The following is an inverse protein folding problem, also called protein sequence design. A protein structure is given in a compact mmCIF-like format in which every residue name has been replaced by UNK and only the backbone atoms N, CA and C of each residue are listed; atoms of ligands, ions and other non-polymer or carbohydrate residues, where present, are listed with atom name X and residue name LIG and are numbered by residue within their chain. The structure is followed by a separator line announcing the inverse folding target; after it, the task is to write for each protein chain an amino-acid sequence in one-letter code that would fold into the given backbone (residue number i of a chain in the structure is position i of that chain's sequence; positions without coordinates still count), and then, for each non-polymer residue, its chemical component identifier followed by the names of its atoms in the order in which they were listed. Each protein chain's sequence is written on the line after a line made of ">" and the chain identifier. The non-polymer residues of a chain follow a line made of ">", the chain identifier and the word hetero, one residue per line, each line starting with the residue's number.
data_IF_729857028522
#
_entry.id   IF_729857028522
#
_cell.length_a   1.000
_cell.length_b   1.000
_cell.length_c   1.000
_cell.angle_alpha   90.00
_cell.angle_beta   90.00
_cell.angle_gamma   90.00
#
_symmetry.space_group_name_H-M   'P 1'
#
loop_
_entity.id
_entity.type
_entity.pdbx_description
1 polymer ?
#
# COMPACT_ATOMS: atom_id res chain seq x y z
N UNK A 1 30.39 -0.33 3.97
CA UNK A 1 29.28 -0.72 3.87
C UNK A 1 28.28 0.73 3.43
N UNK A 2 28.29 1.31 4.44
CA UNK A 2 27.42 2.44 4.38
C UNK A 2 27.33 3.38 2.85
N UNK A 3 28.46 3.45 2.22
CA UNK A 3 28.27 4.24 0.54
C UNK A 3 27.58 3.19 -0.26
N UNK A 4 27.62 1.91 0.27
CA UNK A 4 26.83 1.01 -1.43
C UNK A 4 25.22 1.07 -0.74
N UNK A 5 25.13 1.16 0.30
CA UNK A 5 23.48 1.47 0.80
C UNK A 5 23.21 2.50 0.57
N UNK A 6 23.85 3.39 0.69
CA UNK A 6 23.60 4.77 0.35
C UNK A 6 23.41 4.92 -1.38
N UNK A 7 23.83 4.07 -2.05
CA UNK A 7 24.15 4.24 -3.24
C UNK A 7 22.86 3.46 -3.73
N UNK A 8 22.52 2.08 -3.52
CA UNK A 8 21.27 1.45 -3.48
C UNK A 8 20.24 2.42 -3.11
N UNK A 9 19.86 2.88 -2.26
CA UNK A 9 19.09 3.92 -1.69
C UNK A 9 18.82 5.10 -2.44
N UNK A 10 19.77 6.14 -2.47
CA UNK A 10 19.89 7.13 -3.89
C UNK A 10 19.28 6.77 -5.21
N UNK A 11 19.61 5.17 -5.65
CA UNK A 11 19.23 5.22 -7.32
C UNK A 11 17.76 4.71 -7.11
N UNK A 12 17.37 3.51 -6.10
CA UNK A 12 16.11 3.24 -6.23
C UNK A 12 14.92 4.29 -5.44
N UNK A 13 15.43 5.40 -4.58
CA UNK A 13 14.68 5.89 -3.93
C UNK A 13 14.91 7.74 -3.90
N UNK A 14 15.96 7.99 -4.41
CA UNK A 14 16.57 9.11 -4.79
C UNK A 14 15.85 9.53 -6.20
N UNK A 15 16.47 10.79 -6.54
CA UNK A 15 15.90 11.72 -7.93
C UNK A 15 16.71 11.05 -8.69
N UNK A 16 16.29 10.02 -9.98
CA UNK A 16 17.08 10.26 -11.10
C UNK A 16 17.10 10.69 -11.98
N UNK A 17 16.44 12.12 -11.85
CA UNK A 17 16.37 13.37 -13.17
C UNK A 17 15.74 14.07 -12.40
N UNK A 18 15.73 15.66 -12.62
CA UNK A 18 14.79 16.80 -12.22
C UNK A 18 14.67 17.53 -13.34
N UNK A 19 13.02 17.50 -13.30
CA UNK A 19 12.77 18.20 -14.30
C UNK A 19 12.78 19.70 -13.87
N UNK A 20 12.71 20.54 -14.53
CA UNK A 20 12.67 21.81 -13.95
C UNK A 20 11.66 22.70 -15.21
N UNK A 21 10.95 23.06 -14.61
CA UNK A 21 10.29 24.05 -15.33
C UNK A 21 10.01 25.45 -14.80
N UNK A 22 10.57 26.24 -15.12
CA UNK A 22 10.97 27.71 -14.28
C UNK A 22 11.80 27.15 -12.51
N UNK A 23 10.83 27.95 -12.00
CA UNK A 23 11.29 28.03 -10.62
C UNK A 23 10.93 26.44 -10.22
N UNK A 24 9.82 26.24 -10.73
CA UNK A 24 9.47 24.53 -10.19
C UNK A 24 10.58 23.73 -10.14
N UNK A 25 11.27 22.86 -9.42
CA UNK A 25 12.20 21.46 -9.51
C UNK A 25 11.12 20.08 -9.09
N UNK A 26 11.23 19.29 -9.82
CA UNK A 26 10.24 17.80 -9.85
C UNK A 26 11.41 16.85 -9.93
N UNK A 27 11.71 16.16 -8.58
CA UNK A 27 12.67 15.05 -8.69
C UNK A 27 11.90 13.81 -8.83
N UNK A 28 12.28 12.93 -10.26
CA UNK A 28 11.57 11.90 -10.52
C UNK A 28 11.99 10.65 -10.32
N UNK A 29 11.84 9.31 -8.55
CA UNK A 29 12.70 8.49 -8.70
C UNK A 29 12.12 7.27 -9.85
N UNK A 30 12.86 6.47 -9.80
CA UNK A 30 12.67 5.30 -10.09
C UNK A 30 11.24 4.55 -10.19
N UNK A 31 10.75 4.50 -8.85
CA UNK A 31 9.27 3.83 -8.62
C UNK A 31 8.59 4.63 -9.08
N UNK A 32 8.24 6.02 -9.13
CA UNK A 32 7.32 6.75 -9.73
C UNK A 32 7.53 6.80 -10.93
N UNK A 33 8.65 6.47 -11.74
CA UNK A 33 8.91 6.42 -13.19
C UNK A 33 8.53 4.86 -14.13
N UNK A 34 8.39 4.01 -12.88
CA UNK A 34 7.95 2.87 -13.49
C UNK A 34 6.27 2.61 -13.40
N UNK A 35 5.93 3.02 -11.65
CA UNK A 35 4.12 2.51 -11.68
C UNK A 35 3.52 3.63 -12.29
N UNK A 36 3.97 4.87 -12.14
CA UNK A 36 2.68 6.02 -12.45
C UNK A 36 2.62 5.84 -13.88
N UNK A 37 3.57 5.60 -14.85
CA UNK A 37 3.05 5.62 -16.52
C UNK A 37 2.46 3.73 -16.64
N UNK A 38 2.80 3.57 -15.80
CA UNK A 38 2.24 1.37 -15.80
C UNK A 38 0.51 1.81 -14.93
N UNK A 39 0.47 2.23 -13.97
CA UNK A 39 -1.18 2.94 -13.67
C UNK A 39 -1.95 3.60 -14.52
N UNK A 40 -1.15 4.52 -15.23
CA UNK A 40 -2.10 5.46 -16.38
C UNK A 40 -2.20 4.02 -17.66
N UNK A 41 -1.81 3.92 -17.85
CA UNK A 41 -1.59 2.65 -19.14
C UNK A 41 -2.80 1.44 -18.45
N UNK A 42 -2.83 1.44 -17.84
CA UNK A 42 -3.87 -0.11 -17.14
C UNK A 42 -5.23 0.72 -17.06
N UNK A 43 -5.21 2.14 -16.16
CA UNK A 43 -5.84 2.45 -16.36
C UNK A 43 -7.21 3.27 -17.25
N UNK A 44 -6.42 3.56 -18.64
CA UNK A 44 -6.96 3.66 -19.95
C UNK A 44 -7.25 2.16 -20.14
N UNK A 45 -6.34 1.16 -20.24
CA UNK A 45 -6.79 0.25 -20.83
C UNK A 45 -7.89 -0.73 -20.42
N UNK A 46 -7.78 -0.91 -19.16
CA UNK A 46 -9.58 -0.96 -18.63
C UNK A 46 -10.39 0.24 -18.73
N UNK A 47 -10.13 0.68 -19.06
CA UNK A 47 -11.24 2.57 -19.35
C UNK A 47 -11.94 2.43 -18.28
N UNK A 48 -11.23 2.82 -17.36
CA UNK A 48 -11.10 3.91 -15.98
C UNK A 48 -12.11 2.47 -14.77
N UNK A 49 -11.87 1.39 -14.78
CA UNK A 49 -12.31 0.61 -14.14
C UNK A 49 -12.65 0.53 -12.90
N UNK A 50 -11.56 1.23 -12.19
CA UNK A 50 -11.86 1.31 -10.84
C UNK A 50 -13.12 2.44 -10.86
N UNK A 51 -13.40 3.45 -11.01
CA UNK A 51 -14.49 4.31 -11.35
C UNK A 51 -15.51 3.67 -11.68
N UNK A 52 -15.71 3.11 -12.75
CA UNK A 52 -16.76 2.58 -13.51
C UNK A 52 -17.51 1.20 -13.08
N UNK A 53 -16.53 0.41 -12.28
CA UNK A 53 -17.19 -0.78 -12.16
C UNK A 53 -17.21 -0.81 -9.88
N UNK A 54 -17.22 0.37 -9.65
CA UNK A 54 -17.03 0.17 -7.99
C UNK A 54 -18.49 -0.73 -7.43
N UNK A 55 -19.69 -0.39 -8.10
CA UNK A 55 -20.80 -1.08 -7.53
C UNK A 55 -20.74 -2.51 -7.63
N UNK A 56 -19.91 -2.96 -8.83
CA UNK A 56 -19.62 -4.31 -8.90
C UNK A 56 -18.65 -5.11 -8.15
N UNK A 57 -17.54 -4.10 -7.92
CA UNK A 57 -16.25 -4.62 -6.85
C UNK A 57 -17.42 -4.86 -5.53
N UNK A 58 -18.02 -3.46 -4.94
CA UNK A 58 -18.44 -4.16 -4.02
C UNK A 58 -19.70 -5.70 -3.42
N UNK A 59 -20.18 -5.64 -4.83
CA UNK A 59 -21.37 -6.80 -4.82
C UNK A 59 -20.04 -8.40 -4.99
N UNK A 60 -19.01 -8.24 -5.13
CA UNK A 60 -18.02 -9.59 -5.43
C UNK A 60 -17.38 -9.43 -4.61
N UNK A 61 -17.47 -8.62 -3.38
CA UNK A 61 -17.51 -9.46 -1.79
C UNK A 61 -18.60 -10.49 -1.34
N UNK A 62 -20.08 -10.48 -1.87
CA UNK A 62 -20.86 -11.23 -1.77
C UNK A 62 -20.74 -12.69 -2.01
N UNK A 63 -19.66 -12.93 -2.39
CA UNK A 63 -19.52 -13.77 -3.73
C UNK A 63 -19.00 -15.17 -2.83
N UNK A 64 -20.08 -16.76 -2.74
CA UNK A 64 -19.65 -17.33 -1.98
C UNK A 64 -18.38 -18.69 -2.31
N UNK A 65 -17.30 -18.80 -1.67
CA UNK A 65 -17.10 -20.09 -2.35
C UNK A 65 -17.13 -21.42 -1.82
N UNK A 66 -17.50 -22.31 -3.20
CA UNK A 66 -17.49 -24.01 -2.88
C UNK A 66 -16.77 -25.09 -2.51
N UNK A 67 -15.41 -24.32 -2.41
CA UNK A 67 -14.45 -24.80 -1.89
C UNK A 67 -13.95 -24.74 -0.15
N UNK A 68 -14.24 -25.58 0.49
CA UNK A 68 -13.69 -25.07 1.95
C UNK A 68 -12.47 -24.65 2.16
N UNK A 69 -11.43 -25.53 1.72
CA UNK A 69 -9.79 -25.13 1.25
C UNK A 69 -9.19 -23.91 1.09
N UNK A 70 -9.95 -23.35 0.22
CA UNK A 70 -9.58 -21.96 -0.70
C UNK A 70 -10.45 -20.91 0.15
N UNK A 71 -9.45 -19.51 -0.07
CA UNK A 71 -9.92 -18.43 0.68
C UNK A 71 -11.14 -17.86 -0.04
N UNK A 72 -12.19 -17.25 0.49
CA UNK A 72 -13.61 -16.41 0.06
C UNK A 72 -13.01 -15.06 -0.83
N UNK A 73 -13.86 -14.61 -1.41
CA UNK A 73 -13.09 -13.31 -2.08
C UNK A 73 -13.38 -12.05 -0.99
N UNK A 74 -13.83 -12.18 0.23
CA UNK A 74 -14.03 -11.66 1.15
C UNK A 74 -13.02 -11.78 2.37
N UNK A 75 -12.72 -13.01 2.44
CA UNK A 75 -11.38 -13.42 3.05
C UNK A 75 -10.17 -12.86 2.53
N UNK A 76 -10.31 -12.75 1.23
CA UNK A 76 -8.81 -12.40 0.27
C UNK A 76 -8.79 -11.00 0.25
N UNK A 77 -10.32 -10.53 0.55
CA UNK A 77 -9.93 -8.68 0.40
C UNK A 77 -9.21 -8.73 2.22
N UNK A 78 -9.57 -8.98 3.34
CA UNK A 78 -9.01 -9.30 4.46
C UNK A 78 -7.82 -9.18 4.41
N UNK A 79 -7.40 -10.84 3.97
CA UNK A 79 -5.73 -10.74 3.89
C UNK A 79 -4.87 -9.79 2.92
N UNK A 80 -5.52 -9.16 1.86
CA UNK A 80 -4.91 -8.17 0.79
C UNK A 80 -4.66 -7.10 1.64
N UNK A 81 -5.83 -6.63 2.39
CA UNK A 81 -5.66 -5.77 3.02
C UNK A 81 -4.71 -5.37 4.04
N UNK A 82 -4.96 -7.00 5.07
CA UNK A 82 -4.07 -6.83 6.38
C UNK A 82 -2.54 -6.19 5.70
N UNK A 83 -1.79 -7.19 4.86
CA UNK A 83 -0.90 -5.98 4.03
C UNK A 83 -0.62 -5.05 3.55
N UNK A 84 -1.72 -4.01 3.25
CA UNK A 84 -1.73 -2.98 2.99
C UNK A 84 -1.72 -1.80 4.02
N UNK A 85 -2.46 -2.45 5.03
CA UNK A 85 -3.05 -1.31 6.58
C UNK A 85 -1.77 -1.76 7.39
N UNK A 86 -0.79 -0.77 7.17
CA UNK A 86 0.29 -0.81 8.04
C UNK A 86 0.96 0.78 8.34
N UNK A 87 1.97 0.69 8.21
CA UNK A 87 3.00 1.78 8.43
C UNK A 87 2.52 2.86 7.10
N UNK A 88 2.35 2.68 6.03
CA UNK A 88 1.92 3.45 5.05
C UNK A 88 0.94 4.34 5.32
N UNK A 89 -0.14 3.90 5.59
CA UNK A 89 -1.56 4.76 6.18
C UNK A 89 -1.24 5.51 7.92
N UNK A 90 -0.70 5.57 8.47
CA UNK A 90 -0.45 5.95 9.61
C UNK A 90 1.02 7.02 9.39
N UNK A 91 2.32 6.36 9.41
CA UNK A 91 3.79 7.27 9.57
C UNK A 91 3.45 7.92 7.98
N UNK A 92 3.22 6.81 7.08
CA UNK A 92 3.62 7.03 5.40
C UNK A 92 2.72 8.63 5.09
N UNK A 93 1.48 8.85 5.81
CA UNK A 93 0.66 9.68 5.87
C UNK A 93 1.28 11.16 6.52
N UNK A 94 1.64 10.81 7.91
CA UNK A 94 2.08 12.19 8.57
C UNK A 94 3.34 12.40 8.01
N UNK A 95 4.15 11.94 7.30
CA UNK A 95 5.67 12.15 6.77
C UNK A 95 5.10 12.77 5.02
N UNK A 96 3.70 12.38 4.42
CA UNK A 96 3.68 13.16 3.40
C UNK A 96 3.02 14.88 3.51
N UNK A 97 2.33 14.51 4.86
CA UNK A 97 1.34 16.25 5.21
C UNK A 97 2.65 16.78 5.94
N UNK A 98 3.51 16.22 6.73
CA UNK A 98 4.89 17.23 7.46
C UNK A 98 5.66 17.71 6.00
N UNK A 99 6.11 16.59 4.97
CA UNK A 99 6.81 17.80 4.08
C UNK A 99 6.26 18.28 2.89
N UNK A 100 5.35 17.45 2.54
CA UNK A 100 4.62 18.32 1.52
C UNK A 100 3.71 19.00 1.46
N UNK A 101 3.00 19.27 2.87
CA UNK A 101 1.73 19.82 3.18
C UNK A 101 0.56 19.10 3.06
N UNK A 102 -0.51 19.73 3.40
CA UNK A 102 -1.89 19.13 2.73
C UNK A 102 -2.17 18.80 1.50
N UNK A 103 -2.07 19.33 0.62
CA UNK A 103 -1.51 18.72 -0.69
C UNK A 103 -1.37 17.61 -1.24
N UNK A 104 -0.50 16.97 -0.49
CA UNK A 104 0.15 15.85 -0.91
C UNK A 104 -1.00 14.74 -0.37
N UNK A 105 -2.12 15.02 0.50
CA UNK A 105 -3.10 13.85 0.35
C UNK A 105 -4.12 14.17 -0.53
N UNK A 106 -3.89 15.07 -1.71
CA UNK A 106 -4.64 15.01 -2.81
C UNK A 106 -3.82 13.84 -4.25
N UNK A 107 -2.76 14.11 -3.86
CA UNK A 107 -1.62 13.42 -4.60
C UNK A 107 -1.63 11.64 -4.51
N UNK A 108 -1.78 11.84 -3.27
CA UNK A 108 -1.92 10.49 -2.65
C UNK A 108 -3.21 9.60 -3.21
N UNK A 109 -4.68 10.48 -2.88
CA UNK A 109 -5.78 9.99 -3.67
C UNK A 109 -6.06 10.03 -5.31
N UNK A 110 -4.95 10.25 -5.92
CA UNK A 110 -4.87 10.40 -7.44
C UNK A 110 -3.80 9.07 -7.70
N UNK A 111 -2.81 8.92 -7.10
CA UNK A 111 -1.88 7.53 -7.06
C UNK A 111 -2.76 6.15 -6.79
N UNK A 112 -3.65 6.56 -5.87
CA UNK A 112 -4.71 4.98 -5.74
C UNK A 112 -5.32 4.93 -6.43
N UNK A 113 -6.41 5.87 -7.43
CA UNK A 113 -6.96 5.78 -8.42
C UNK A 113 -6.11 4.97 -9.35
N UNK A 114 -4.92 5.72 -9.50
CA UNK A 114 -4.48 4.69 -11.02
C UNK A 114 -3.67 3.11 -10.54
N UNK A 115 -3.34 3.47 -9.17
CA UNK A 115 -2.68 1.88 -8.61
C UNK A 115 -3.99 1.31 -8.57
N UNK A 116 -5.34 1.47 -8.14
CA UNK A 116 -6.23 0.44 -8.55
C UNK A 116 -6.73 -0.10 -9.42
N UNK A 117 -6.31 0.29 -10.82
CA UNK A 117 -6.09 -0.39 -11.73
C UNK A 117 -4.92 -1.47 -12.40
N UNK A 118 -3.60 -0.44 -11.36
CA UNK A 118 -2.56 -2.29 -11.27
C UNK A 118 -3.12 -2.90 -10.86
N UNK A 119 -3.51 -2.97 -9.63
CA UNK A 119 -3.91 -4.03 -8.23
C UNK A 119 -4.85 -4.84 -9.11
N UNK A 120 -6.19 -4.61 -9.96
CA UNK A 120 -6.84 -4.63 -10.76
C UNK A 120 -6.11 -5.88 -11.75
N UNK A 121 -5.05 -5.61 -12.94
CA UNK A 121 -4.24 -6.60 -13.18
C UNK A 121 -3.29 -7.59 -12.66
N UNK A 122 -2.33 -7.18 -11.80
CA UNK A 122 -2.06 -7.54 -10.73
C UNK A 122 -2.51 -9.18 -10.18
N UNK A 123 -3.94 -8.38 -9.86
CA UNK A 123 -5.15 -9.59 -8.82
C UNK A 123 -5.44 -10.71 -10.19
N UNK A 124 -5.90 -10.35 -10.99
CA UNK A 124 -6.63 -11.16 -12.10
C UNK A 124 -4.84 -11.87 -12.81
N UNK A 125 -4.12 -11.58 -12.95
CA UNK A 125 -2.88 -12.35 -13.34
C UNK A 125 -2.43 -13.44 -12.43
N UNK A 126 -2.83 -13.13 -11.34
CA UNK A 126 -2.43 -13.92 -10.20
C UNK A 126 -3.46 -14.92 -9.95
N UNK A 127 -4.57 -14.84 -10.29
CA UNK A 127 -6.14 -16.12 -10.56
C UNK A 127 -5.61 -16.62 -12.13
N UNK A 128 -5.04 -16.17 -12.79
CA UNK A 128 -4.93 -17.14 -14.43
C UNK A 128 -3.63 -17.65 -14.44
N UNK A 129 -2.50 -17.28 -13.56
CA UNK A 129 -1.38 -18.37 -13.35
C UNK A 129 -1.41 -19.03 -11.62
N UNK A 130 -2.11 -19.47 -11.40
CA UNK A 130 -2.33 -19.43 -9.81
C UNK A 130 -1.99 -21.41 -9.59
N UNK A 131 -1.27 -21.82 -9.35
CA UNK A 131 -1.12 -22.92 -9.16
C UNK A 131 -1.66 -24.02 -7.82
N UNK A 132 -2.13 -25.49 -8.28
CA UNK A 132 -2.95 -26.10 -6.64
C UNK A 132 -1.63 -26.42 -6.07
N UNK A 133 -1.32 -25.89 -4.37
CA UNK A 133 -0.68 -26.11 -3.29
C UNK A 133 -0.27 -27.38 -3.16
N UNK A 134 0.73 -28.79 -3.80
CA UNK A 134 0.47 -29.69 -3.65
C UNK A 134 0.91 -29.93 -1.85
N UNK A 135 1.69 -29.00 -0.75
CA UNK A 135 1.46 -29.28 0.66
C UNK A 135 0.29 -28.71 1.51
N UNK A 136 -0.59 -27.95 0.97
CA UNK A 136 -1.27 -27.48 2.42
C UNK A 136 -2.66 -27.83 1.72
N UNK A 137 -3.21 -27.92 0.40
CA UNK A 137 -4.40 -27.77 -0.48
C UNK A 137 -4.54 -26.38 -1.05
N UNK A 138 -5.50 -25.95 -1.73
CA UNK A 138 -5.83 -24.55 -2.22
C UNK A 138 -5.12 -24.35 -3.53
N UNK A 139 -4.39 -22.84 -3.48
CA UNK A 139 -3.93 -22.60 -4.73
C UNK A 139 -2.79 -21.64 -4.03
N UNK A 140 -1.27 -21.33 -5.08
CA UNK A 140 -0.65 -20.51 -4.47
C UNK A 140 -0.30 -19.90 -5.95
N UNK A 141 0.37 -18.89 -5.91
CA UNK A 141 0.89 -18.02 -7.20
C UNK A 141 1.49 -16.56 -6.75
N UNK A 142 1.38 -15.69 -7.88
CA UNK A 142 1.47 -14.32 -7.42
C UNK A 142 2.81 -13.98 -8.39
N UNK A 143 3.19 -12.93 -8.76
CA UNK A 143 4.42 -12.16 -9.53
C UNK A 143 5.26 -13.28 -10.03
N UNK A 144 6.35 -14.17 -9.53
CA UNK A 144 7.04 -14.90 -9.96
C UNK A 144 6.45 -16.00 -11.01
N UNK A 145 4.73 -16.69 -10.39
CA UNK A 145 4.53 -17.35 -10.95
C UNK A 145 3.92 -16.93 -12.49
N UNK A 146 3.59 -15.70 -12.75
CA UNK A 146 3.47 -15.22 -14.23
C UNK A 146 4.42 -14.70 -14.78
N UNK A 147 5.58 -14.38 -14.39
CA UNK A 147 6.62 -13.78 -15.18
C UNK A 147 7.06 -15.42 -15.46
N UNK A 148 6.97 -16.17 -14.52
CA UNK A 148 7.69 -17.32 -15.56
C UNK A 148 6.58 -17.78 -16.65
N UNK A 149 5.92 -18.24 -16.51
CA UNK A 149 4.61 -18.41 -17.68
C UNK A 149 4.97 -17.46 -19.21
N UNK A 150 4.75 -16.27 -18.47
CA UNK A 150 5.24 -15.14 -19.64
C UNK A 150 6.67 -15.76 -20.27
N UNK A 151 7.54 -15.62 -19.94
CA UNK A 151 9.10 -15.97 -20.32
C UNK A 151 8.75 -17.60 -21.15
N UNK A 152 8.26 -18.53 -20.39
CA UNK A 152 7.72 -19.61 -21.65
C UNK A 152 7.04 -19.61 -22.88
N UNK A 153 6.26 -18.38 -22.38
CA UNK A 153 5.59 -18.30 -23.92
C UNK A 153 6.33 -17.27 -24.76
N UNK A 154 6.90 -16.50 -24.10
CA UNK A 154 7.91 -15.83 -25.27
C UNK A 154 8.94 -16.82 -25.79
N UNK A 155 9.66 -17.63 -25.04
CA UNK A 155 11.01 -18.37 -25.47
C UNK A 155 10.04 -19.51 -26.46
N UNK A 156 9.10 -19.73 -26.17
CA UNK A 156 8.15 -21.02 -26.90
C UNK A 156 8.77 -22.16 -26.50
N UNK A 157 9.36 -22.34 -25.02
CA UNK A 157 10.12 -23.53 -24.55
C UNK A 157 9.81 -23.46 -23.31
N UNK A 158 9.81 -25.24 -22.45
CA UNK A 158 9.29 -25.27 -21.34
C UNK A 158 10.47 -24.92 -20.31
N UNK A 159 10.53 -24.07 -19.47
CA UNK A 159 11.68 -23.81 -18.20
C UNK A 159 11.68 -24.20 -16.98
N UNK A 160 12.66 -24.88 -16.64
CA UNK A 160 12.64 -25.39 -15.43
C UNK A 160 12.04 -24.03 -14.02
N UNK A 161 12.94 -23.40 -14.50
CA UNK A 161 12.84 -21.97 -13.49
C UNK A 161 13.49 -20.50 -14.77
N UNK A 162 12.32 -19.49 -14.63
CA UNK A 162 13.00 -18.35 -15.22
C UNK A 162 14.02 -17.35 -14.49
N UNK A 163 14.78 -17.05 -15.29
CA UNK A 163 16.04 -16.03 -14.20
C UNK A 163 14.98 -14.68 -13.44
N UNK A 164 13.80 -14.41 -14.16
CA UNK A 164 13.38 -12.75 -13.93
C UNK A 164 12.65 -13.60 -12.57
N UNK A 165 12.03 -14.13 -13.09
CA UNK A 165 11.27 -14.88 -11.92
C UNK A 165 12.15 -15.49 -10.39
N UNK A 166 12.88 -15.78 -10.83
CA UNK A 166 13.84 -15.87 -9.51
C UNK A 166 14.48 -14.86 -8.71
N UNK A 167 14.59 -13.50 -9.96
CA UNK A 167 15.08 -12.33 -9.29
C UNK A 167 13.99 -11.77 -8.63
N UNK A 168 12.69 -12.00 -9.20
CA UNK A 168 11.44 -11.06 -8.57
C UNK A 168 11.19 -11.58 -6.87
N UNK A 169 11.69 -13.07 -7.10
CA UNK A 169 11.11 -13.78 -5.56
C UNK A 169 12.38 -13.19 -4.34
N UNK A 170 13.76 -13.26 -5.27
CA UNK A 170 14.53 -12.78 -4.52
C UNK A 170 14.89 -11.78 -3.60
N UNK A 171 14.76 -10.44 -4.97
CA UNK A 171 14.28 -9.23 -4.15
C UNK A 171 12.61 -9.13 -3.54
N UNK A 172 11.83 -9.88 -3.47
CA UNK A 172 10.62 -9.98 -2.45
C UNK A 172 10.89 -10.36 -1.43
N UNK A 173 11.30 -11.18 -1.48
CA UNK A 173 12.47 -11.13 -0.25
C UNK A 173 13.06 -10.50 0.62
N UNK A 174 13.87 -9.80 0.34
CA UNK A 174 14.33 -9.01 0.70
C UNK A 174 13.65 -7.59 1.27
N UNK A 175 12.84 -6.88 0.34
CA UNK A 175 11.83 -6.33 0.63
C UNK A 175 11.25 -6.62 1.64
N UNK A 176 10.65 -7.95 1.90
CA UNK A 176 9.43 -8.42 2.84
C UNK A 176 10.42 -8.08 4.19
N UNK A 177 11.87 -8.56 4.00
CA UNK A 177 12.59 -7.95 5.52
C UNK A 177 12.58 -6.88 5.84
N UNK A 178 12.71 -5.75 5.20
CA UNK A 178 12.77 -4.67 5.05
C UNK A 178 11.33 -4.01 5.77
N UNK A 179 10.17 -4.62 5.31
CA UNK A 179 9.16 -3.90 5.44
C UNK A 179 8.95 -4.39 6.84
N UNK A 180 9.23 -5.78 7.48
CA UNK A 180 9.12 -6.16 8.55
C UNK A 180 9.87 -5.61 9.93
N UNK A 181 11.14 -5.23 9.36
CA UNK A 181 11.64 -4.57 10.19
C UNK A 181 11.35 -3.12 10.44
N UNK A 182 10.71 -2.19 9.52
CA UNK A 182 10.42 -0.89 9.29
C UNK A 182 8.96 -1.14 10.40
N UNK A 183 7.98 -1.85 10.31
CA UNK A 183 6.95 -2.21 11.16
C UNK A 183 6.82 -2.37 12.52
N UNK A 184 8.02 -3.61 13.12
CA UNK A 184 8.15 -4.26 13.90
C UNK A 184 9.22 -2.76 14.75
N UNK A 185 9.91 -2.07 14.41
CA UNK A 185 10.66 -0.93 14.99
C UNK A 185 9.27 0.61 15.29
N UNK A 186 8.16 0.45 14.19
CA UNK A 186 7.19 1.42 14.95
C UNK A 186 6.55 0.98 15.58
N UNK A 187 6.41 -0.18 16.21
CA UNK A 187 5.58 -0.90 17.15
C UNK A 187 6.25 -0.55 18.46
N UNK A 188 7.95 -1.26 18.13
CA UNK A 188 8.14 -1.04 19.42
C UNK A 188 8.42 0.57 19.82
N UNK A 189 8.70 1.78 19.00
CA UNK A 189 8.23 2.83 19.03
C UNK A 189 7.05 3.27 19.79
N UNK A 190 6.18 2.91 19.74
CA UNK A 190 4.76 3.06 19.54
C UNK A 190 4.76 2.93 21.19
N UNK A 191 4.90 1.86 21.27
CA UNK A 191 4.89 0.99 23.43
C UNK A 191 6.08 1.96 23.75
N UNK A 192 7.01 2.32 23.52
CA UNK A 192 8.16 3.21 24.46
C UNK A 192 7.26 4.58 24.69
N UNK A 193 6.78 5.00 23.35
CA UNK A 193 5.87 6.93 23.82
C UNK A 193 5.17 5.96 24.45
N UNK A 194 4.03 5.16 24.64
CA UNK A 194 2.66 5.21 25.13
C UNK A 194 2.99 4.76 26.06
N UNK A 195 4.09 3.64 26.58
CA UNK A 195 3.86 3.10 28.06
C UNK A 195 5.62 2.88 28.77
N UNK A 196 6.00 4.21 28.37
CA UNK A 196 7.61 3.91 28.60
C UNK A 196 8.49 2.48 28.78
N UNK A 197 7.89 1.63 27.89
CA UNK A 197 8.39 0.34 27.79
C UNK A 197 9.75 0.13 26.71
N UNK A 198 10.83 0.02 27.59
CA UNK A 198 11.80 -0.05 26.72
C UNK A 198 12.24 -1.07 25.47
N UNK A 199 12.69 -0.73 24.36
CA UNK A 199 11.98 -1.55 22.90
C UNK A 199 12.62 -3.44 22.54
N UNK A 200 13.68 -3.27 23.91
CA UNK A 200 14.12 -4.98 24.07
C UNK A 200 13.06 -6.00 24.39
N UNK A 201 11.74 -5.66 25.35
CA UNK A 201 10.66 -6.25 25.58
C UNK A 201 9.64 -6.37 24.81
N UNK A 202 9.19 -5.33 23.88
CA UNK A 202 8.69 -5.26 22.93
C UNK A 202 9.29 -6.27 21.73
N UNK A 203 9.75 -5.63 21.69
CA UNK A 203 10.65 -6.90 20.25
C UNK A 203 10.72 -8.45 20.98
N UNK A 204 11.16 -8.54 21.90
CA UNK A 204 10.76 -9.96 22.06
C UNK A 204 9.44 -10.64 22.04
N UNK A 205 8.74 -10.02 22.44
CA UNK A 205 6.94 -10.33 22.51
C UNK A 205 6.71 -10.41 20.92
N UNK A 206 7.43 -9.45 20.18
CA UNK A 206 7.15 -9.76 18.92
C UNK A 206 7.43 -11.12 17.91
N UNK A 207 8.69 -11.54 18.20
CA UNK A 207 9.54 -12.37 17.94
C UNK A 207 8.78 -13.87 17.97
N UNK A 208 8.60 -13.92 19.66
CA UNK A 208 7.52 -15.28 20.06
C UNK A 208 6.42 -14.96 19.40
N UNK A 209 5.76 -14.05 18.81
CA UNK A 209 4.25 -13.81 18.02
C UNK A 209 4.49 -14.50 16.65
N UNK A 210 5.30 -13.84 16.27
CA UNK A 210 5.83 -14.37 14.84
C UNK A 210 5.86 -15.69 14.81
N UNK A 211 6.95 -16.32 15.59
CA UNK A 211 7.24 -17.52 15.77
C UNK A 211 5.99 -18.78 16.16
N UNK A 212 5.13 -17.69 16.72
CA UNK A 212 3.85 -19.01 17.21
C UNK A 212 3.26 -18.57 15.55
N UNK A 213 2.95 -17.74 15.05
CA UNK A 213 2.15 -17.92 13.45
C UNK A 213 2.95 -18.24 12.54
N UNK A 214 4.35 -18.17 12.58
CA UNK A 214 4.97 -19.09 11.29
C UNK A 214 4.63 -20.58 11.85
N UNK A 215 4.87 -21.22 12.54
CA UNK A 215 4.57 -22.24 13.40
C UNK A 215 2.93 -22.90 13.54
N UNK A 216 1.98 -21.52 13.63
CA UNK A 216 0.87 -22.28 13.34
C UNK A 216 0.24 -22.03 12.34
N UNK A 217 0.05 -22.76 10.67
CA UNK A 217 -0.67 -21.88 9.26
C UNK A 217 -1.91 -21.55 9.72
N UNK A 218 -2.87 -21.85 10.08
CA UNK A 218 -4.12 -21.64 9.97
C UNK A 218 -4.77 -20.84 10.51
N UNK A 219 -4.30 -20.42 12.10
CA UNK A 219 -4.78 -19.82 13.34
C UNK A 219 -4.22 -18.36 12.69
N UNK A 220 -3.30 -18.13 11.73
CA UNK A 220 -2.84 -16.89 11.40
C UNK A 220 -4.38 -16.54 10.42
N UNK A 221 -5.03 -16.88 9.35
CA UNK A 221 -6.32 -16.38 8.47
C UNK A 221 -7.10 -16.33 9.69
N UNK A 222 -8.11 -16.65 10.38
CA UNK A 222 -8.57 -16.78 11.08
C UNK A 222 -8.70 -15.98 11.91
N UNK A 223 -7.26 -15.35 12.92
CA UNK A 223 -7.20 -14.26 13.68
C UNK A 223 -6.87 -13.03 12.97
N UNK A 224 -6.60 -13.21 11.76
CA UNK A 224 -7.00 -11.93 11.01
C UNK A 224 -8.35 -11.93 10.20
N UNK A 225 -8.86 -11.98 10.11
CA UNK A 225 -10.53 -12.62 10.11
C UNK A 225 -10.86 -11.28 10.87
N UNK A 226 -10.77 -11.80 12.07
CA UNK A 226 -11.63 -10.98 12.96
C UNK A 226 -10.80 -9.34 13.23
N UNK A 227 -9.28 -9.15 13.96
CA UNK A 227 -8.76 -9.08 14.10
C UNK A 227 -8.75 -7.20 13.11
N UNK A 228 -8.46 -7.51 11.39
CA UNK A 228 -8.36 -6.39 11.00
C UNK A 228 -9.60 -5.90 10.43
N UNK A 229 -10.90 -6.46 10.46
CA UNK A 229 -12.32 -5.66 10.43
C UNK A 229 -12.04 -4.77 11.57
N UNK A 230 -11.91 -4.95 12.77
CA UNK A 230 -12.21 -4.48 14.20
C UNK A 230 -11.33 -3.60 14.25
N UNK A 231 -10.22 -4.17 14.01
CA UNK A 231 -9.32 -2.31 13.85
C UNK A 231 -9.51 -1.34 12.98
N UNK A 232 -9.69 -1.79 11.67
CA UNK A 232 -10.47 -0.34 10.60
C UNK A 232 -12.03 -0.06 11.00
N UNK A 233 -12.63 -0.75 11.68
CA UNK A 233 -13.96 -0.64 12.43
C UNK A 233 -13.27 0.73 13.29
N UNK A 234 -12.96 0.51 14.60
CA UNK A 234 -11.96 0.99 15.72
C UNK A 234 -11.48 2.47 15.07
N UNK A 235 -10.36 2.20 14.17
CA UNK A 235 -9.87 3.35 13.59
C UNK A 235 -10.75 4.02 13.10
N UNK A 236 -11.72 3.86 12.38
CA UNK A 236 -12.88 4.45 11.47
C UNK A 236 -13.64 5.21 12.70
N UNK A 237 -14.25 4.89 13.42
CA UNK A 237 -14.83 5.49 14.37
C UNK A 237 -14.85 6.65 15.02
N UNK A 238 -13.38 6.11 15.64
CA UNK A 238 -12.49 7.33 16.28
C UNK A 238 -12.16 8.27 15.22
N UNK A 239 -12.32 8.08 14.15
CA UNK A 239 -11.84 9.38 12.97
C UNK A 239 -12.84 9.80 12.81
N UNK A 240 -14.72 9.25 12.51
CA UNK A 240 -15.66 9.87 12.54
C UNK A 240 -16.03 10.59 14.25
N UNK A 241 -15.40 10.25 14.71
CA UNK A 241 -16.03 10.52 16.30
C UNK A 241 -15.13 12.40 16.17
N UNK A 242 -14.12 12.58 15.70
CA UNK A 242 -13.17 13.86 15.67
C UNK A 242 -13.61 14.64 14.81
N UNK A 243 -14.10 14.01 13.30
CA UNK A 243 -14.72 14.19 12.08
C UNK A 243 -16.37 15.27 12.98
N UNK A 244 -16.85 14.92 13.45
CA UNK A 244 -18.17 14.99 14.17
C UNK A 244 -17.65 16.25 14.98
N UNK A 245 -16.96 16.17 15.26
CA UNK A 245 -16.64 16.91 16.75
C UNK A 245 -16.21 18.23 15.98
N UNK A 246 -15.24 18.33 15.20
CA UNK A 246 -14.77 19.22 14.25
C UNK A 246 -14.95 19.51 13.02
N UNK A 247 -16.71 19.61 12.95
CA UNK A 247 -17.41 19.36 11.55
C UNK A 247 -17.43 20.64 10.70
N UNK A 248 -16.98 21.72 11.41
CA UNK A 248 -17.21 23.45 11.20
C UNK A 248 -16.10 23.28 10.49
N UNK A 249 -14.55 23.31 10.56
CA UNK A 249 -13.48 23.10 10.32
C UNK A 249 -13.35 22.12 9.04
N UNK A 250 -14.28 20.98 8.79
CA UNK A 250 -14.19 19.98 7.70
C UNK A 250 -13.68 20.95 6.13
N UNK A 251 -14.55 22.16 5.96
CA UNK A 251 -14.42 23.14 4.83
C UNK A 251 -13.52 23.64 4.46
N UNK A 252 -12.72 24.35 5.63
CA UNK A 252 -11.10 24.62 5.75
C UNK A 252 -10.14 23.39 5.52
N UNK A 253 -10.31 22.28 5.88
CA UNK A 253 -9.23 21.21 5.68
C UNK A 253 -9.51 21.02 4.35
N UNK A 254 -10.56 20.14 3.63
CA UNK A 254 -10.48 20.21 2.20
C UNK A 254 -10.06 21.42 0.90
N UNK A 255 -10.48 22.90 1.69
CA UNK A 255 -10.62 23.95 0.51
C UNK A 255 -8.54 23.85 0.38
N UNK A 256 -7.86 23.54 1.93
CA UNK A 256 -6.20 23.61 2.04
C UNK A 256 -6.18 22.16 1.35
N UNK A 257 -6.26 21.45 1.81
CA UNK A 257 -5.60 20.08 0.12
C UNK A 257 -5.68 20.60 -0.94
N UNK A 258 -6.91 20.95 -1.37
CA UNK A 258 -6.60 21.10 -2.64
C UNK A 258 -6.50 23.11 -3.27
N UNK A 259 -6.07 23.49 -2.16
CA UNK A 259 -4.94 24.92 -2.65
C UNK A 259 -3.86 24.72 -2.29
N UNK A 260 -2.85 23.66 -1.61
CA UNK A 260 -1.73 23.26 -1.57
C UNK A 260 -1.58 21.96 -2.77
N UNK A 261 -2.58 21.51 -3.06
CA UNK A 261 -2.08 20.65 -4.43
C UNK A 261 -2.07 21.23 -5.48
N UNK A 262 -2.59 22.65 -5.90
CA UNK A 262 -2.64 23.23 -7.16
C UNK A 262 -2.17 24.30 -6.73
N UNK A 263 -1.97 24.83 -5.30
CA UNK A 263 -1.99 26.66 -5.32
C UNK A 263 -0.83 26.85 -6.12
N UNK A 264 -0.82 28.49 -6.57
CA UNK A 264 -0.20 29.25 -7.37
C UNK A 264 1.28 29.41 -5.93
N UNK A 265 0.73 29.97 -5.03
CA UNK A 265 2.01 29.88 -3.98
C UNK A 265 3.34 28.76 -4.25
N UNK A 266 2.88 27.29 -4.08
CA UNK A 266 3.37 25.92 -4.15
C UNK A 266 4.30 26.22 -5.28
N UNK A 267 3.59 26.77 -6.33
CA UNK A 267 4.18 26.62 -7.58
C UNK A 267 5.15 27.70 -7.35
N UNK A 268 5.11 29.10 -7.18
CA UNK A 268 6.25 30.14 -7.24
C UNK A 268 7.36 29.87 -6.21
N UNK A 269 6.85 29.35 -5.19
CA UNK A 269 7.81 28.50 -4.52
C UNK A 269 8.62 27.87 -4.29
N UNK A 270 8.63 27.28 -5.60
CA UNK A 270 9.29 25.68 -5.94
C UNK A 270 8.75 24.74 -5.31
N UNK A 271 7.98 24.66 -4.37
CA UNK A 271 7.50 23.72 -3.15
C UNK A 271 6.69 22.68 -4.04
N UNK A 272 5.67 23.05 -5.77
CA UNK A 272 4.66 21.80 -5.88
C UNK A 272 5.15 20.55 -6.23
N UNK A 273 6.75 20.10 -6.42
CA UNK A 273 7.42 19.22 -6.85
C UNK A 273 7.34 18.23 -5.70
N UNK A 274 7.78 19.30 -4.69
CA UNK A 274 7.77 18.06 -2.95
C UNK A 274 6.31 17.89 -2.88
N UNK A 275 5.02 18.80 -2.78
CA UNK A 275 3.30 18.15 -2.65
C UNK A 275 3.21 17.38 -3.58
N UNK A 276 3.75 17.31 -4.98
CA UNK A 276 3.48 16.35 -5.82
C UNK A 276 4.09 14.70 -5.60
N UNK A 277 5.83 14.89 -5.56
CA UNK A 277 6.36 13.88 -5.50
C UNK A 277 6.27 13.39 -3.99
N UNK A 278 5.90 13.88 -2.56
CA UNK A 278 5.63 13.26 -0.98
C UNK A 278 4.27 12.51 -1.55
N UNK A 279 3.12 13.37 -2.26
CA UNK A 279 1.91 12.18 -2.32
C UNK A 279 2.24 11.55 -2.90
N UNK A 280 2.55 10.97 -4.05
CA UNK A 280 2.39 9.72 -5.12
C UNK A 280 3.31 9.16 -4.66
N UNK A 281 4.81 9.13 -3.88
CA UNK A 281 5.47 8.21 -2.93
C UNK A 281 4.90 7.68 -2.29
N UNK A 282 4.56 8.47 -1.35
CA UNK A 282 3.80 7.67 -0.02
C UNK A 282 2.30 7.25 -0.62
N UNK A 283 1.51 7.54 -1.36
CA UNK A 283 0.55 6.94 -2.01
C UNK A 283 1.06 5.74 -2.50
N UNK A 284 1.54 5.16 -3.42
CA UNK A 284 2.39 4.21 -4.04
C UNK A 284 2.51 2.93 -2.79
N UNK A 285 3.29 4.10 -1.86
CA UNK A 285 4.02 2.69 -1.04
C UNK A 285 3.09 2.63 0.40
N UNK A 286 2.00 3.17 0.48
CA UNK A 286 0.55 2.51 0.86
C UNK A 286 -0.28 1.92 0.35
N UNK A 287 -0.67 1.92 -0.74
CA UNK A 287 -1.57 0.88 -1.67
C UNK A 287 -1.00 -0.13 -2.30
N UNK A 288 0.39 -0.67 -2.08
CA UNK A 288 1.62 -1.28 -2.58
C UNK A 288 1.39 -2.13 -4.23
N UNK A 289 0.23 -1.33 -4.87
CA UNK A 289 -0.07 -1.61 -6.04
C UNK A 289 0.96 -1.68 -7.09
N UNK A 290 1.34 -2.74 -7.48
CA UNK A 290 2.58 -3.16 -8.12
C UNK A 290 3.74 -3.46 -7.14
N UNK A 291 3.50 -4.01 -6.04
CA UNK A 291 4.83 -4.70 -5.34
C UNK A 291 4.70 -5.76 -5.61
N UNK A 292 3.44 -6.60 -5.87
CA UNK A 292 3.64 -8.37 -5.66
C UNK A 292 3.30 -8.69 -4.75
N UNK A 293 2.72 -7.84 -3.38
CA UNK A 293 2.62 -8.82 -2.01
C UNK A 293 1.14 -9.04 -1.96
N UNK A 294 0.12 -8.17 -2.99
CA UNK A 294 -1.08 -8.67 -2.72
C UNK A 294 -1.71 -9.50 -3.98
N UNK A 295 -0.95 -9.93 -5.29
CA UNK A 295 -1.21 -10.72 -5.86
C UNK A 295 -1.08 -12.53 -5.57
N UNK A 296 -0.05 -12.37 -3.74
CA UNK A 296 0.22 -13.61 -3.64
C UNK A 296 -1.27 -13.99 -2.86
N UNK A 297 -1.67 -12.79 -2.15
CA UNK A 297 -3.05 -13.34 -1.61
C UNK A 297 -4.39 -13.28 -2.48
N UNK A 298 -4.13 -12.72 -3.30
CA UNK A 298 -4.69 -13.06 -4.66
C UNK A 298 -5.14 -14.43 -5.13
N UNK A 299 -3.79 -14.99 -5.27
CA UNK A 299 -3.73 -16.84 -6.25
C UNK A 299 -4.18 -17.23 -4.87
N UNK A 300 -4.27 -17.16 -3.87
CA UNK A 300 -4.47 -18.22 -3.05
C UNK A 300 -6.56 -18.02 -2.85
N UNK A 301 -6.85 -17.30 -3.29
CA UNK A 301 -8.51 -17.48 -3.73
C UNK A 301 -9.10 -18.02 -4.51
N UNK A 302 -10.18 -18.69 -4.15
CA UNK A 302 -10.86 -19.31 -5.60
C UNK A 302 -12.21 -18.42 -5.71
N UNK A 303 -11.79 -17.68 -6.55
CA UNK A 303 -12.91 -17.20 -7.40
C UNK A 303 -13.53 -17.78 -8.56
N UNK A 304 -14.51 -17.38 -8.37
CA UNK A 304 -15.77 -18.02 -10.09
C UNK A 304 -15.00 -17.72 -10.90
N UNK A 305 -14.00 -16.09 -11.62
CA UNK A 305 -13.94 -15.70 -11.89
C UNK A 305 -12.47 -15.11 -11.74
N UNK A 306 -11.21 -14.81 -12.81
CA UNK A 306 -10.54 -14.57 -12.18
C UNK A 306 -10.29 -12.92 -12.22
N UNK A 307 -11.13 -11.75 -13.15
CA UNK A 307 -11.62 -10.69 -12.85
C UNK A 307 -11.97 -10.37 -11.56
N UNK A 308 -13.20 -10.99 -11.15
CA UNK A 308 -13.73 -10.59 -9.76
C UNK A 308 -12.69 -10.91 -8.39
N UNK A 309 -11.57 -11.76 -8.16
CA UNK A 309 -10.87 -11.35 -7.21
C UNK A 309 -9.57 -9.85 -7.89
N UNK A 310 -9.44 -9.95 -8.80
CA UNK A 310 -9.13 -9.03 -9.43
C UNK A 310 -9.42 -7.33 -9.38
N UNK A 311 -10.65 -7.37 -9.24
CA UNK A 311 -11.97 -6.36 -8.96
C UNK A 311 -11.62 -6.11 -7.18
N UNK A 312 -11.86 -6.99 -6.13
CA UNK A 312 -11.15 -6.86 -4.99
C UNK A 312 -10.22 -6.66 -4.76
N UNK A 313 -9.19 -7.14 -5.58
CA UNK A 313 -7.77 -5.89 -4.93
C UNK A 313 -7.60 -4.93 -5.37
N UNK A 314 -8.30 -4.52 -6.27
CA UNK A 314 -8.70 -2.92 -6.78
C UNK A 314 -9.22 -2.26 -5.66
N UNK A 315 -10.50 -2.75 -5.23
CA UNK A 315 -11.58 -2.49 -4.47
C UNK A 315 -10.55 -2.03 -2.87
N UNK A 316 -9.69 -2.82 -2.73
CA UNK A 316 -8.26 -3.33 -1.31
C UNK A 316 -7.92 -1.65 -1.28
N UNK A 317 -7.58 -1.07 -2.57
CA UNK A 317 -6.61 0.01 -2.73
C UNK A 317 -7.26 1.09 -2.90
N UNK A 318 -8.77 0.85 -3.14
CA UNK A 318 -9.61 2.17 -2.71
C UNK A 318 -9.76 2.36 -1.39
N UNK A 319 -9.65 1.41 -0.82
CA UNK A 319 -10.09 1.27 0.45
C UNK A 319 -9.05 1.81 1.59
N UNK A 320 -7.71 1.37 0.78
CA UNK A 320 -6.71 1.40 2.00
C UNK A 320 -5.95 2.80 1.95
N UNK A 321 -6.39 3.44 0.42
CA UNK A 321 -5.33 4.89 0.51
C UNK A 321 -6.50 6.04 0.33
N UNK A 322 -8.29 6.07 -0.23
CA UNK A 322 -8.80 6.88 -0.40
C UNK A 322 -10.05 6.61 0.93
N UNK A 323 -9.47 6.00 1.51
CA UNK A 323 -10.56 5.72 3.10
C UNK A 323 -9.54 5.68 4.28
N UNK A 324 -8.79 5.06 4.57
CA UNK A 324 -7.85 4.51 5.95
C UNK A 324 -7.06 5.75 5.54
N UNK A 325 -5.91 6.42 4.67
CA UNK A 325 -5.01 7.36 4.46
C UNK A 325 -6.13 8.31 4.76
N UNK A 326 -7.00 8.68 4.23
CA UNK A 326 -8.02 10.21 4.46
C UNK A 326 -8.34 9.72 5.75
N UNK A 327 -8.78 8.98 6.54
CA UNK A 327 -8.37 8.75 8.23
C UNK A 327 -7.77 9.91 8.69
N UNK A 328 -6.43 9.02 8.68
CA UNK A 328 -5.16 9.40 9.12
C UNK A 328 -4.66 11.24 8.80
N UNK A 329 -5.35 11.64 7.86
CA UNK A 329 -5.05 13.21 7.16
C UNK A 329 -6.05 13.74 7.98
N UNK A 330 -7.11 13.51 8.43
CA UNK A 330 -8.14 14.10 9.11
C UNK A 330 -7.85 14.23 10.20
N UNK A 331 -7.28 13.51 10.81
CA UNK A 331 -7.29 12.88 12.14
C UNK A 331 -5.53 14.31 12.69
N UNK A 332 -5.10 14.38 11.40
CA UNK A 332 -3.09 14.95 11.76
C UNK A 332 -3.89 16.46 11.86
N UNK A 333 -4.82 16.67 9.95
CA UNK A 333 -5.24 17.95 9.80
C UNK A 333 -5.89 18.93 10.64
N UNK A 334 -6.64 18.31 11.84
CA UNK A 334 -7.80 18.80 12.60
C UNK A 334 -7.33 19.00 13.88
N UNK A 335 -6.09 18.28 14.33
CA UNK A 335 -5.45 18.79 15.03
C UNK A 335 -4.77 19.89 15.59
N UNK A 336 -4.44 20.67 16.78
CA UNK A 336 -3.94 21.65 16.73
C UNK A 336 -3.03 21.78 16.15
N UNK A 337 -2.43 22.93 15.78
CA UNK A 337 -0.93 23.34 15.14
C UNK A 337 0.22 22.94 16.10
N UNK A 338 -0.02 23.24 17.72
CA UNK A 338 0.96 23.27 19.02
C UNK A 338 0.86 21.86 18.64
N UNK A 339 -0.03 20.87 18.71
CA UNK A 339 0.98 19.47 18.47
C UNK A 339 1.34 19.04 17.17
N UNK A 340 1.04 19.41 16.17
CA UNK A 340 2.04 19.05 15.08
C UNK A 340 2.97 19.77 14.47
N UNK A 341 3.16 20.81 14.76
CA UNK A 341 4.20 21.30 14.38
C UNK A 341 5.63 21.05 15.65
N UNK A 342 5.60 20.43 16.57
CA UNK A 342 6.34 19.72 17.31
C UNK A 342 6.60 18.32 15.93
N UNK A 343 5.93 17.54 15.84
CA UNK A 343 6.17 16.84 14.53
C UNK A 343 7.02 17.32 13.86
N UNK A 344 7.46 18.36 12.96
CA UNK A 344 8.21 19.04 11.64
C UNK A 344 9.62 19.01 12.16
N UNK A 345 9.76 19.19 13.35
CA UNK A 345 11.40 19.18 14.33
C UNK A 345 11.89 17.25 13.67
N UNK A 346 10.78 16.49 14.16
CA UNK A 346 11.44 15.24 13.95
C UNK A 346 12.10 15.35 12.22
N UNK A 347 12.73 15.42 12.40
CA UNK A 347 13.80 14.87 10.68
C UNK A 347 14.10 12.75 10.56
N UNK A 348 14.35 12.72 12.36
CA UNK A 348 14.15 11.62 12.37
C UNK A 348 13.58 10.39 12.09
N UNK A 349 12.43 10.08 12.26
CA UNK A 349 11.31 9.08 11.58
C UNK A 349 11.16 8.46 10.18
N UNK A 350 12.45 8.28 9.70
CA UNK A 350 12.38 7.20 8.16
C UNK A 350 13.17 6.24 9.21
#
# INVERSE_FOLDING_TARGET
>A
MNKVIEWFYNFLWGDLFTLHFGDVSIGIPLLVLLLIPAGIFFTIRTKFMPVRKLPQMIRALGDKNDDKTSLSTFQTLIVSTATRVGMGNLVGVVAAISIGGAGAVFWMWASALLGASTAYVEGTLAQLHKKKDPLYGGYHGGPAYYIHDFVEQKRKKKLKKSFLAILFAFFGLICWCGISQVISNSVTSAFKNAFSIPPIYTTAVLVALAAVIVLRKNATVKFLDVIVPVMAVLYFAVTVFIILKNIKLMPGVFSRIFQEAFGFKQIAGGGFGAVLMNGVKRGLFSNEAGSGSAPCAAAAAEGKRPETVGMVQSLGVLIDTIVICTCTAMIMLLAPREITDGLQDRKSVV
#
